data_IF_881303286000
#
_entry.id   IF_881303286000
#
_cell.length_a   1.000
_cell.length_b   1.000
_cell.length_c   1.000
_cell.angle_alpha   90.00
_cell.angle_beta   90.00
_cell.angle_gamma   90.00
#
_symmetry.space_group_name_H-M   'P 1'
#
loop_
_entity.id
_entity.type
_entity.pdbx_description
1 polymer ?
#
# COMPACT_ATOMS: atom_id res chain seq x y z
N UNK A 1 42.70 46.36 31.27
CA UNK A 1 41.32 46.36 30.21
C UNK A 1 41.12 44.95 30.28
N UNK A 2 39.44 44.75 31.24
CA UNK A 2 38.47 43.49 31.46
C UNK A 2 38.06 43.19 29.63
N UNK A 3 38.09 42.16 28.87
CA UNK A 3 37.59 42.03 27.59
C UNK A 3 35.91 41.45 28.64
N UNK A 4 34.73 41.66 28.16
CA UNK A 4 33.30 41.25 28.66
C UNK A 4 32.89 40.64 27.56
N UNK A 5 33.01 39.14 27.37
CA UNK A 5 32.43 38.10 26.66
C UNK A 5 31.14 38.35 26.42
N UNK A 6 30.01 39.21 26.51
CA UNK A 6 28.65 38.91 26.75
C UNK A 6 28.48 37.71 25.42
N UNK A 7 28.40 36.61 25.91
CA UNK A 7 27.45 35.46 25.55
C UNK A 7 26.25 36.05 25.33
N UNK A 8 25.62 35.80 24.65
CA UNK A 8 23.94 36.57 24.07
C UNK A 8 23.14 34.83 24.84
N UNK A 9 23.01 34.82 26.04
CA UNK A 9 22.09 34.09 26.24
C UNK A 9 20.71 34.13 26.24
N UNK A 10 20.20 33.05 25.18
CA UNK A 10 19.16 33.11 24.24
C UNK A 10 18.11 33.58 25.37
N UNK A 11 17.13 34.62 25.14
CA UNK A 11 16.03 35.04 25.94
C UNK A 11 15.14 33.85 26.75
N UNK A 12 14.88 33.51 27.93
CA UNK A 12 14.12 32.91 28.25
C UNK A 12 12.63 32.74 27.57
N UNK A 13 12.30 33.84 27.11
CA UNK A 13 10.99 33.97 26.10
C UNK A 13 10.62 33.25 24.89
N UNK A 14 12.04 32.19 24.24
CA UNK A 14 12.30 31.28 23.79
C UNK A 14 12.35 29.95 23.84
N UNK A 15 12.05 29.90 24.80
CA UNK A 15 12.28 28.09 25.40
C UNK A 15 10.84 27.90 25.04
N UNK A 16 9.92 27.61 24.06
CA UNK A 16 9.33 27.07 23.36
C UNK A 16 10.02 26.31 22.42
N UNK A 17 10.33 24.63 23.29
CA UNK A 17 10.72 24.04 22.12
C UNK A 17 9.62 23.55 20.93
N UNK A 18 10.18 23.47 19.63
CA UNK A 18 9.44 23.29 18.80
C UNK A 18 9.11 21.76 18.65
N UNK A 19 7.95 21.00 19.10
CA UNK A 19 7.79 19.59 18.91
C UNK A 19 8.34 19.54 17.41
N UNK A 20 8.84 19.09 16.96
CA UNK A 20 9.01 18.34 14.88
C UNK A 20 8.73 16.95 15.60
N UNK A 21 7.84 16.69 14.68
CA UNK A 21 7.51 15.10 14.12
C UNK A 21 8.07 15.43 13.14
N UNK A 22 8.38 13.85 12.63
CA UNK A 22 9.34 13.07 11.84
C UNK A 22 8.26 12.16 11.40
N UNK A 23 7.82 11.61 10.47
CA UNK A 23 7.78 10.10 9.70
C UNK A 23 8.90 9.34 9.59
N UNK A 24 8.21 7.99 10.56
CA UNK A 24 9.82 7.09 10.38
C UNK A 24 8.94 5.67 10.45
N UNK A 25 8.03 5.53 9.53
CA UNK A 25 7.48 3.90 9.44
C UNK A 25 8.47 3.08 8.93
N UNK A 26 7.52 2.01 9.81
CA UNK A 26 8.59 1.00 9.90
C UNK A 26 9.12 0.19 8.13
N UNK A 27 9.62 0.52 7.19
CA UNK A 27 10.11 -0.17 5.86
C UNK A 27 10.60 -0.94 5.74
N UNK A 28 10.24 -2.20 4.82
CA UNK A 28 11.15 -3.01 4.35
C UNK A 28 12.53 -2.71 4.17
N UNK A 29 13.66 -3.71 4.53
CA UNK A 29 14.74 -3.46 3.85
C UNK A 29 15.04 -3.66 2.64
N UNK A 30 15.19 -2.75 1.66
CA UNK A 30 15.37 -3.25 0.35
C UNK A 30 15.90 -3.95 -0.19
N UNK A 31 16.85 -4.83 0.14
CA UNK A 31 17.62 -6.24 0.03
C UNK A 31 17.17 -7.22 -0.06
N UNK A 32 16.02 -7.04 1.08
CA UNK A 32 15.30 -8.19 1.89
C UNK A 32 15.00 -8.99 0.71
N UNK A 33 14.55 -10.27 0.55
CA UNK A 33 13.64 -11.40 -0.64
C UNK A 33 12.89 -12.07 0.43
N UNK A 34 11.72 -11.67 0.64
CA UNK A 34 10.64 -11.89 1.34
C UNK A 34 9.86 -12.62 0.25
N UNK A 35 8.61 -14.29 0.91
CA UNK A 35 8.33 -15.22 0.10
C UNK A 35 6.58 -14.88 0.88
N UNK A 36 5.67 -15.11 0.40
CA UNK A 36 3.71 -14.87 0.33
C UNK A 36 3.96 -16.43 1.14
N UNK A 37 3.24 -16.45 2.44
CA UNK A 37 2.97 -17.84 3.26
C UNK A 37 1.87 -18.58 2.22
N UNK A 38 2.12 -19.40 2.12
CA UNK A 38 1.12 -20.24 1.28
C UNK A 38 0.26 -19.76 0.09
N UNK A 39 1.30 -19.57 -0.89
CA UNK A 39 1.40 -18.70 -2.13
C UNK A 39 0.54 -19.45 -3.54
N UNK A 40 -0.41 -18.60 -3.67
CA UNK A 40 -1.23 -19.60 -4.82
C UNK A 40 -0.07 -20.32 -6.26
N UNK A 41 -0.48 -21.06 -6.64
CA UNK A 41 0.16 -22.16 -8.04
C UNK A 41 0.95 -20.99 -8.49
N UNK A 42 0.58 -20.13 -9.63
CA UNK A 42 0.88 -18.68 -9.76
C UNK A 42 2.05 -18.34 -9.26
N UNK A 43 2.56 -17.91 -8.09
CA UNK A 43 3.16 -17.19 -7.12
C UNK A 43 3.70 -18.24 -6.57
N UNK A 44 4.41 -19.62 -6.96
CA UNK A 44 4.53 -20.23 -5.60
C UNK A 44 6.08 -20.07 -5.50
N UNK A 45 6.78 -19.77 -6.88
CA UNK A 45 8.47 -19.58 -6.76
C UNK A 45 8.64 -17.72 -6.31
N UNK A 46 7.94 -16.80 -6.54
CA UNK A 46 7.93 -15.50 -6.27
C UNK A 46 9.00 -14.73 -5.23
N UNK A 47 9.35 -14.10 -5.13
CA UNK A 47 10.07 -13.54 -4.39
C UNK A 47 10.50 -11.81 -4.72
N UNK A 48 9.68 -11.41 -3.08
CA UNK A 48 9.79 -10.06 -3.78
C UNK A 48 10.51 -8.90 -2.62
N UNK A 49 11.31 -8.28 -3.44
CA UNK A 49 12.24 -7.37 -2.50
C UNK A 49 11.36 -6.69 -1.38
N UNK A 50 12.31 -5.96 -0.84
CA UNK A 50 11.95 -5.01 0.04
C UNK A 50 11.52 -3.82 -0.70
N UNK A 51 12.58 -3.39 -1.78
CA UNK A 51 11.88 -2.11 -2.33
C UNK A 51 10.89 -2.60 -3.08
N UNK A 52 10.49 -3.58 -3.47
CA UNK A 52 8.58 -3.94 -4.26
C UNK A 52 7.64 -3.79 -3.67
N UNK A 53 7.92 -4.32 -1.73
CA UNK A 53 7.36 -4.21 -1.26
C UNK A 53 6.63 -2.72 -0.44
N UNK A 54 7.84 -2.18 -0.02
CA UNK A 54 7.87 -0.41 0.24
C UNK A 54 7.37 0.16 -1.41
N UNK A 55 7.30 -0.42 -2.41
CA UNK A 55 6.54 0.87 -3.44
C UNK A 55 4.63 -0.30 -3.26
N UNK A 56 4.75 -0.84 -3.17
CA UNK A 56 3.21 -1.49 -2.67
C UNK A 56 2.64 -0.92 -1.61
N UNK A 57 3.46 -0.33 -0.76
CA UNK A 57 2.75 0.03 0.46
C UNK A 57 2.48 1.57 -0.23
N UNK A 58 3.23 2.26 -0.86
CA UNK A 58 2.87 3.91 -1.27
C UNK A 58 1.75 3.54 -2.38
N UNK A 59 1.77 2.48 -2.64
CA UNK A 59 0.82 2.17 -3.66
C UNK A 59 -0.93 2.06 -3.06
N UNK A 60 -0.35 1.18 -1.94
CA UNK A 60 -1.73 1.08 -0.86
C UNK A 60 -2.26 2.25 -0.38
N UNK A 61 -1.32 3.28 -0.04
CA UNK A 61 -1.56 4.26 0.73
C UNK A 61 -2.31 5.61 -0.06
N UNK A 62 -1.82 5.29 -1.84
CA UNK A 62 -2.50 6.27 -2.87
C UNK A 62 -4.10 5.60 -2.76
N UNK A 63 -3.64 4.46 -2.88
CA UNK A 63 -5.40 3.91 -3.13
C UNK A 63 -6.41 3.68 -2.50
N UNK A 64 -5.70 3.47 -1.33
CA UNK A 64 -6.66 2.88 0.00
C UNK A 64 -7.72 4.60 0.41
N UNK A 65 -7.16 5.70 -0.42
CA UNK A 65 -7.07 7.28 -0.04
C UNK A 65 -8.48 7.74 0.79
N UNK A 66 -10.09 7.19 0.96
CA UNK A 66 -11.04 6.97 1.50
C UNK A 66 -10.95 6.33 2.73
N UNK A 67 -10.08 5.57 3.16
CA UNK A 67 -9.31 4.81 4.70
C UNK A 67 -9.56 5.96 5.82
N UNK A 68 -8.52 6.95 5.28
CA UNK A 68 -8.43 8.33 6.25
C UNK A 68 -9.40 8.71 7.04
N UNK A 69 -10.90 8.66 6.20
CA UNK A 69 -12.29 9.23 6.42
C UNK A 69 -12.88 7.82 7.22
N UNK A 70 -12.26 6.98 6.92
CA UNK A 70 -12.93 5.72 8.17
C UNK A 70 -12.68 5.68 9.27
N UNK A 71 -13.45 5.77 10.48
CA UNK A 71 -12.75 5.93 11.77
C UNK A 71 -12.46 4.43 12.41
N UNK A 72 -13.05 3.17 12.04
CA UNK A 72 -12.66 1.84 12.31
C UNK A 72 -11.22 1.18 12.33
N UNK A 73 -10.69 1.66 12.49
CA UNK A 73 -8.81 0.55 12.17
C UNK A 73 -9.34 -0.66 11.75
N UNK A 74 -10.43 -1.62 11.87
CA UNK A 74 -10.51 -2.80 11.56
C UNK A 74 -11.07 -2.85 10.28
N UNK A 75 -11.92 -1.77 9.71
CA UNK A 75 -12.67 -1.76 8.77
C UNK A 75 -11.16 -1.04 7.66
N UNK A 76 -10.34 0.08 8.10
CA UNK A 76 -8.98 0.17 7.43
C UNK A 76 -8.11 -0.92 6.97
N UNK A 77 -7.83 -1.47 8.09
CA UNK A 77 -7.11 -2.89 7.56
C UNK A 77 -7.30 -3.62 6.87
N UNK A 78 -9.06 -4.17 6.59
CA UNK A 78 -9.75 -4.82 5.94
C UNK A 78 -10.00 -4.58 4.21
N UNK A 79 -10.25 -3.00 4.29
CA UNK A 79 -9.79 -2.70 2.72
C UNK A 79 -8.42 -2.64 2.16
N UNK A 80 -7.50 -2.27 2.88
CA UNK A 80 -6.22 -2.40 2.10
C UNK A 80 -5.66 -3.94 2.20
N UNK A 81 -5.98 -4.71 3.30
CA UNK A 81 -6.04 -5.89 2.60
C UNK A 81 -6.56 -6.95 1.64
N UNK A 82 -7.95 -6.10 1.30
CA UNK A 82 -8.75 -6.50 0.07
C UNK A 82 -8.08 -6.19 -1.42
N UNK A 83 -7.29 -4.30 -1.39
CA UNK A 83 -6.57 -4.20 -2.53
C UNK A 83 -5.56 -5.19 -2.38
N UNK A 84 -4.75 -5.51 -1.62
CA UNK A 84 -3.47 -6.39 -1.18
C UNK A 84 -4.24 -7.28 -2.24
N UNK A 85 -4.66 -8.24 -1.51
CA UNK A 85 -5.33 -9.49 -2.34
C UNK A 85 -6.12 -9.62 -3.97
N UNK A 86 -6.09 -8.66 -4.38
CA UNK A 86 -6.45 -7.82 -5.76
C UNK A 86 -5.24 -8.05 -6.26
N UNK A 87 -4.16 -7.48 -5.71
CA UNK A 87 -2.84 -7.23 -6.36
C UNK A 87 -1.97 -8.33 -6.63
N UNK A 88 -2.21 -9.05 -5.47
CA UNK A 88 -1.57 -10.52 -4.99
C UNK A 88 -2.02 -11.46 -6.66
N UNK A 89 -3.50 -11.28 -6.67
CA UNK A 89 -4.44 -12.61 -7.58
C UNK A 89 -3.75 -12.21 -8.98
N UNK A 90 -2.96 -10.92 -9.67
CA UNK A 90 -2.83 -10.67 -10.57
C UNK A 90 -1.10 -10.87 -10.76
N UNK A 91 -0.82 -11.32 -9.78
CA UNK A 91 0.90 -11.90 -10.09
C UNK A 91 0.88 -13.16 -11.02
N UNK A 92 1.82 -13.43 -11.71
CA UNK A 92 1.71 -14.90 -12.66
C UNK A 92 0.89 -14.64 -13.56
N UNK A 93 0.10 -14.08 -13.55
CA UNK A 93 -1.45 -14.28 -14.68
C UNK A 93 -1.61 -14.09 -15.60
N UNK A 94 -2.03 -14.88 -16.71
CA UNK A 94 -2.12 -14.37 -17.91
C UNK A 94 -3.14 -14.02 -18.17
N UNK A 95 -2.97 -12.90 -19.45
CA UNK A 95 -4.10 -11.83 -19.12
C UNK A 95 -4.37 -10.96 -18.66
N UNK A 96 -3.49 -10.42 -17.78
CA UNK A 96 -3.47 -9.02 -17.31
C UNK A 96 -2.56 -8.53 -17.64
N UNK A 97 -2.28 -7.18 -17.88
CA UNK A 97 -3.73 -6.47 -18.37
C UNK A 97 -3.81 -6.53 -19.74
N UNK A 98 -3.21 -7.56 -20.41
CA UNK A 98 -3.13 -8.12 -21.55
C UNK A 98 -2.92 -9.48 -21.87
N UNK A 99 -3.10 -10.07 -23.02
CA UNK A 99 -2.79 -11.62 -23.04
C UNK A 99 -1.31 -12.00 -22.89
N UNK A 100 -0.44 -10.84 -23.23
CA UNK A 100 1.07 -11.05 -23.87
C UNK A 100 2.02 -10.76 -22.16
N UNK A 101 1.11 -9.82 -21.54
CA UNK A 101 2.20 -9.27 -19.82
C UNK A 101 1.42 -10.42 -18.99
N UNK A 102 2.81 -10.67 -18.49
CA UNK A 102 2.93 -11.65 -16.92
C UNK A 102 3.66 -10.70 -15.70
N UNK A 103 2.86 -10.03 -15.08
CA UNK A 103 3.41 -9.18 -13.64
C UNK A 103 4.41 -10.34 -13.14
N UNK A 104 5.05 -10.16 -12.33
CA UNK A 104 6.32 -11.51 -11.36
C UNK A 104 6.14 -10.66 -9.85
N UNK A 105 5.84 -9.35 -10.50
CA UNK A 105 6.69 -8.51 -8.95
C UNK A 105 5.10 -6.98 -8.88
N UNK A 106 4.61 -6.78 -7.59
CA UNK A 106 3.56 -5.94 -6.94
C UNK A 106 3.98 -4.68 -8.03
N UNK A 107 4.94 -4.03 -8.35
CA UNK A 107 5.70 -3.17 -8.89
C UNK A 107 5.26 -3.27 -10.53
N UNK A 108 5.13 -4.23 -11.13
CA UNK A 108 4.58 -4.91 -12.38
C UNK A 108 3.44 -4.94 -12.73
N UNK A 109 2.93 -5.33 -11.33
CA UNK A 109 1.02 -4.99 -10.97
C UNK A 109 0.93 -3.87 -11.59
N UNK A 110 1.37 -2.85 -10.35
CA UNK A 110 0.68 -1.25 -10.29
C UNK A 110 1.36 -1.04 -11.46
N UNK A 111 2.05 -0.63 -12.01
CA UNK A 111 2.86 0.20 -13.54
C UNK A 111 2.23 -0.80 -14.63
N UNK A 112 1.40 -2.17 -14.62
CA UNK A 112 0.40 -2.27 -15.48
C UNK A 112 -0.21 -1.76 -16.03
N UNK A 113 -0.14 -0.61 -17.25
CA UNK A 113 -1.84 0.11 -17.64
C UNK A 113 -3.09 0.07 -17.97
N UNK A 114 -3.31 1.05 -17.30
CA UNK A 114 -4.42 1.55 -17.06
C UNK A 114 -5.24 0.47 -15.48
N UNK A 115 -4.26 0.60 -15.10
CA UNK A 115 -4.44 -0.72 -13.88
C UNK A 115 -4.76 0.04 -12.45
N UNK A 116 -3.86 1.02 -11.89
CA UNK A 116 -3.97 1.80 -11.20
C UNK A 116 -3.67 3.34 -11.61
N UNK A 117 -4.54 4.09 -11.28
CA UNK A 117 -4.63 5.20 -12.09
C UNK A 117 -3.22 6.44 -10.77
N UNK A 118 -3.40 5.80 -9.91
CA UNK A 118 -2.59 6.56 -8.41
C UNK A 118 -1.14 6.80 -9.21
N UNK A 119 -0.54 5.39 -10.14
CA UNK A 119 0.86 5.39 -10.53
C UNK A 119 0.85 5.77 -11.61
N UNK A 120 0.24 6.30 -12.65
CA UNK A 120 0.08 6.66 -14.25
C UNK A 120 -0.09 8.10 -14.05
N UNK A 121 -1.20 8.50 -13.33
CA UNK A 121 -1.34 10.08 -13.48
C UNK A 121 -0.46 10.86 -11.88
N UNK A 122 -0.47 12.20 -11.95
CA UNK A 122 0.58 12.87 -10.87
C UNK A 122 -0.42 12.63 -10.07
N UNK A 123 -0.16 12.08 -8.61
CA UNK A 123 -0.65 11.50 -7.78
C UNK A 123 0.35 12.06 -6.40
N UNK A 124 -0.01 12.79 -5.25
CA UNK A 124 0.42 13.84 -4.81
C UNK A 124 0.45 13.09 -3.59
N UNK A 125 -0.27 11.89 -3.16
CA UNK A 125 -0.04 10.85 -1.94
C UNK A 125 1.31 9.69 -2.13
N UNK A 126 1.40 9.37 -3.52
CA UNK A 126 1.99 8.53 -3.97
C UNK A 126 3.66 9.16 -4.06
N UNK A 127 3.60 10.91 -5.03
CA UNK A 127 4.72 11.57 -4.89
C UNK A 127 4.70 11.86 -3.17
N UNK A 128 4.76 12.04 -2.34
CA UNK A 128 5.17 12.79 -0.86
C UNK A 128 5.32 11.51 -0.48
N UNK A 129 4.54 9.99 -0.25
CA UNK A 129 5.42 9.05 0.34
C UNK A 129 6.75 8.30 -0.15
N UNK A 130 7.11 8.84 -1.30
CA UNK A 130 8.77 8.17 -2.01
C UNK A 130 9.72 8.33 -0.59
N UNK A 131 10.62 7.93 -0.76
CA UNK A 131 11.98 7.89 0.26
C UNK A 131 12.23 8.93 -0.03
N UNK A 132 12.87 10.12 -0.02
CA UNK A 132 13.23 11.37 -0.22
C UNK A 132 12.66 12.95 0.60
N UNK A 133 10.62 11.81 0.58
CA UNK A 133 9.77 13.20 0.82
C UNK A 133 9.09 12.70 2.37
N UNK A 134 8.91 11.59 2.62
CA UNK A 134 7.99 10.65 3.83
C UNK A 134 7.86 11.09 5.13
N UNK A 135 9.14 12.09 5.10
CA UNK A 135 9.39 12.40 6.08
C UNK A 135 8.72 13.41 6.88
N UNK A 136 8.02 14.25 5.55
CA UNK A 136 7.34 15.29 6.02
C UNK A 136 5.94 15.19 6.23
N UNK A 137 5.69 13.73 5.99
CA UNK A 137 3.60 13.48 6.16
C UNK A 137 3.35 13.58 7.56
N UNK A 138 2.45 14.42 7.73
CA UNK A 138 1.24 14.73 8.70
C UNK A 138 1.31 13.44 9.75
N UNK A 139 1.27 13.82 10.33
CA UNK A 139 1.11 12.67 11.61
C UNK A 139 0.15 11.33 11.44
N UNK A 140 -1.35 11.95 11.07
CA UNK A 140 -2.09 11.69 10.25
C UNK A 140 -1.52 10.13 8.82
N UNK A 141 -1.19 10.44 8.10
CA UNK A 141 -0.23 10.17 6.84
C UNK A 141 0.69 9.16 7.01
N UNK A 142 1.61 9.54 7.98
CA UNK A 142 2.68 8.93 8.57
C UNK A 142 1.86 7.57 8.97
N UNK A 143 0.78 7.51 9.82
CA UNK A 143 0.29 6.39 10.59
C UNK A 143 -0.98 5.81 9.84
N UNK A 144 -1.51 6.02 8.53
CA UNK A 144 -2.36 5.73 7.46
C UNK A 144 -1.22 4.63 6.41
N UNK A 145 0.27 5.70 6.33
CA UNK A 145 1.37 4.76 5.56
C UNK A 145 2.33 3.50 5.77
N UNK A 146 2.04 3.65 7.56
CA UNK A 146 2.41 2.69 8.47
C UNK A 146 1.46 1.59 8.50
N UNK A 147 0.19 1.62 8.95
CA UNK A 147 -1.18 0.65 8.37
C UNK A 147 -1.53 -0.01 6.99
N UNK A 148 -0.91 0.43 6.01
CA UNK A 148 -0.29 -0.08 4.87
C UNK A 148 0.90 -1.36 5.13
N UNK A 149 2.06 -0.79 5.52
CA UNK A 149 3.47 -1.61 5.87
C UNK A 149 3.05 -2.75 6.50
N UNK A 150 2.08 -2.42 7.68
CA UNK A 150 1.55 -3.50 8.65
C UNK A 150 0.74 -4.80 8.19
N UNK A 151 -0.40 -3.93 7.04
CA UNK A 151 -1.19 -4.89 5.86
C UNK A 151 -0.28 -5.88 5.14
N UNK A 152 0.77 -5.59 4.38
CA UNK A 152 1.49 -5.94 3.81
C UNK A 152 2.62 -7.47 4.77
N UNK A 153 2.84 -6.76 5.97
CA UNK A 153 3.54 -7.86 6.89
C UNK A 153 2.58 -8.62 7.34
N UNK A 154 1.43 -8.22 7.38
CA UNK A 154 0.59 -9.78 8.02
C UNK A 154 0.30 -10.72 6.59
N UNK A 155 0.01 -9.76 5.41
CA UNK A 155 -0.30 -10.68 4.47
C UNK A 155 0.54 -11.57 4.06
N UNK A 156 2.25 -11.41 4.16
CA UNK A 156 3.13 -12.41 4.05
C UNK A 156 3.21 -13.32 4.75
N UNK A 157 2.98 -13.19 5.97
CA UNK A 157 2.62 -14.18 7.29
C UNK A 157 1.06 -15.16 7.03
N UNK A 158 0.28 -14.35 6.58
CA UNK A 158 -0.92 -15.53 6.41
C UNK A 158 -1.18 -15.83 4.94
N UNK A 159 -1.33 -15.06 4.01
CA UNK A 159 -1.19 -15.53 2.37
C UNK A 159 -2.53 -14.96 2.08
N UNK A 160 -2.59 -15.30 0.82
CA UNK A 160 -3.76 -14.99 0.23
C UNK A 160 -5.08 -15.79 0.71
N UNK A 161 -6.54 -15.28 0.61
CA UNK A 161 -7.53 -15.94 1.42
C UNK A 161 -8.15 -15.46 0.14
N UNK A 162 -8.46 -15.95 -0.91
CA UNK A 162 -9.90 -15.64 -1.75
C UNK A 162 -11.05 -15.81 -0.87
N UNK A 163 -11.21 -16.72 -0.25
CA UNK A 163 -12.52 -16.81 0.36
C UNK A 163 -13.19 -15.51 1.00
N UNK A 164 -12.14 -15.25 1.45
CA UNK A 164 -13.24 -13.50 2.39
C UNK A 164 -12.79 -12.87 1.68
N UNK A 165 -11.92 -12.67 0.39
CA UNK A 165 -11.26 -11.88 -0.41
C UNK A 165 -11.81 -12.42 -1.86
N UNK A 166 -13.05 -12.54 -2.37
CA UNK A 166 -12.97 -12.94 -4.09
C UNK A 166 -13.43 -12.09 -4.85
N UNK A 167 -12.06 -11.18 -4.92
CA UNK A 167 -11.91 -9.64 -6.26
C UNK A 167 -10.69 -9.77 -7.06
N UNK A 168 -11.11 -9.18 -8.18
CA UNK A 168 -10.09 -8.76 -8.87
C UNK A 168 -10.06 -7.27 -9.31
N UNK A 169 -10.98 -6.36 -8.97
CA UNK A 169 -11.54 -5.16 -9.09
C UNK A 169 -11.79 -4.19 -8.21
N UNK A 170 -11.21 -3.30 -8.06
CA UNK A 170 -11.71 -1.91 -6.73
C UNK A 170 -11.83 -0.97 -7.43
N UNK A 171 -12.57 0.24 -6.95
CA UNK A 171 -13.17 1.34 -7.36
C UNK A 171 -13.38 1.85 -5.78
N UNK A 172 -13.43 3.37 -6.01
CA UNK A 172 -13.87 4.32 -5.21
C UNK A 172 -15.43 4.36 -5.00
N UNK A 173 -16.02 3.59 -3.70
CA UNK A 173 -17.06 3.80 -3.42
C UNK A 173 -18.21 4.41 -3.93
N UNK A 174 -19.06 4.18 -5.03
CA UNK A 174 -20.16 5.29 -5.17
C UNK A 174 -21.92 4.28 -5.05
N UNK A 175 -22.07 2.99 -4.31
CA UNK A 175 -22.99 2.60 -4.40
C UNK A 175 -23.54 1.51 -5.84
N UNK A 176 -22.20 1.24 -6.29
CA UNK A 176 -22.34 0.30 -7.53
C UNK A 176 -23.24 -1.11 -7.37
N UNK A 177 -24.52 -1.24 -7.87
CA UNK A 177 -25.20 -2.04 -7.82
C UNK A 177 -24.25 -3.79 -8.36
N UNK A 178 -23.77 -4.72 -7.17
CA UNK A 178 -23.65 -5.90 -7.63
C UNK A 178 -21.78 -5.36 -7.40
N UNK A 179 -21.42 -4.49 -6.73
CA UNK A 179 -20.16 -4.87 -5.95
C UNK A 179 -20.41 -4.37 -4.41
N UNK A 180 -19.41 -5.06 -3.88
CA UNK A 180 -18.87 -5.75 -2.01
C UNK A 180 -18.14 -4.31 -1.64
N UNK A 181 -18.96 -3.34 -0.97
CA UNK A 181 -18.29 -2.34 -0.32
C UNK A 181 -17.55 -2.55 1.57
N UNK A 182 -16.22 -2.45 1.31
CA UNK A 182 -15.45 -2.26 2.37
C UNK A 182 -14.21 -0.97 2.80
N UNK A 183 -15.22 -0.07 3.31
CA UNK A 183 -14.55 0.65 4.09
C UNK A 183 -15.03 1.80 3.07
N UNK A 184 -14.33 2.73 2.51
CA UNK A 184 -14.52 3.72 1.30
C UNK A 184 -13.85 3.27 -0.18
N UNK A 185 -13.86 2.39 -0.59
CA UNK A 185 -13.48 1.48 -1.80
C UNK A 185 -14.36 0.34 -1.97
N UNK A 186 -15.58 0.07 -3.43
CA UNK A 186 -15.92 -1.11 -3.68
C UNK A 186 -15.49 -2.11 -4.21
N UNK A 187 -15.55 -3.66 -4.27
CA UNK A 187 -14.81 -4.25 -5.02
C UNK A 187 -15.99 -5.54 -5.71
N UNK A 188 -15.49 -6.04 -7.04
CA UNK A 188 -15.94 -6.94 -7.72
C UNK A 188 -15.03 -8.08 -8.41
N UNK A 189 -16.02 -9.11 -8.50
CA UNK A 189 -14.71 -10.07 -9.12
C UNK A 189 -16.22 -10.41 -10.88
N UNK A 190 -15.42 -9.65 -12.15
CA UNK A 190 -16.07 -10.26 -13.08
C UNK A 190 -15.89 -11.62 -13.65
N UNK A 191 -17.09 -12.07 -13.74
CA UNK A 191 -17.53 -13.25 -14.56
C UNK A 191 -16.29 -14.31 -15.26
N UNK A 192 -15.54 -13.50 -15.97
CA UNK A 192 -14.67 -14.29 -17.00
C UNK A 192 -13.38 -14.08 -16.31
N UNK A 193 -13.14 -13.74 -14.92
CA UNK A 193 -12.04 -13.65 -14.32
C UNK A 193 -12.37 -15.43 -12.75
N UNK A 194 -13.64 -15.37 -12.80
CA UNK A 194 -14.03 -16.64 -11.84
C UNK A 194 -12.96 -17.94 -11.82
N UNK A 195 -13.18 -18.29 -13.33
CA UNK A 195 -12.73 -19.52 -13.55
C UNK A 195 -10.99 -20.16 -13.90
N UNK A 196 -10.26 -18.85 -14.10
CA UNK A 196 -9.49 -18.66 -14.10
C UNK A 196 -8.28 -18.30 -11.96
N UNK A 197 -9.11 -17.60 -11.50
CA UNK A 197 -9.13 -17.32 -10.06
C UNK A 197 -9.57 -18.50 -9.36
N UNK A 198 -10.57 -19.57 -9.51
CA UNK A 198 -10.45 -21.03 -9.53
C UNK A 198 -9.45 -22.07 -9.23
N UNK A 199 -9.29 -21.88 -10.68
CA UNK A 199 -7.46 -22.90 -11.42
C UNK A 199 -6.32 -22.25 -10.63
N UNK A 200 -6.44 -21.09 -10.31
CA UNK A 200 -4.96 -20.37 -9.47
C UNK A 200 -4.79 -20.70 -8.05
N UNK A 201 -6.09 -21.08 -7.66
CA UNK A 201 -6.50 -22.02 -6.15
C UNK A 201 -5.85 -23.43 -6.17
N UNK A 202 -6.30 -24.05 -7.30
CA UNK A 202 -5.64 -25.45 -7.51
C UNK A 202 -4.26 -25.92 -7.59
#
# INVERSE_FOLDING_TARGET
>A
MPIQDTASITPKSDQRGHTIYVCAPPWFVNSEQLSVARPTAAAKDHKFSGADLNFLARMLYAEASGSAACPDARERHREKTAILHVSYFRIGRAGYPSAAYIATTFTEVAKAPGQFESVFKTNTKLASSAPDKYEHLKAKECADLTECLEAIRDFLQSGPDFKAYPFDKFLAATGRPGWTPIGKTEFSLFASMRDAMKKAQS
#
